data_IF_717600941043
#
_entry.id   IF_717600941043
#
_cell.length_a   1.000
_cell.length_b   1.000
_cell.length_c   1.000
_cell.angle_alpha   90.00
_cell.angle_beta   90.00
_cell.angle_gamma   90.00
#
_symmetry.space_group_name_H-M   'P 1'
#
loop_
_entity.id
_entity.type
_entity.pdbx_description
1 polymer ?
#
# COMPACT_ATOMS: atom_id res chain seq x y z
N UNK A 1 7.99 15.44 -1.12
CA UNK A 1 9.28 14.94 -0.80
C UNK A 1 9.83 15.99 0.22
N UNK A 2 9.78 15.20 1.39
CA UNK A 2 10.37 16.01 2.73
C UNK A 2 11.30 15.79 3.82
N UNK A 3 12.68 15.27 3.28
CA UNK A 3 13.77 14.21 4.03
C UNK A 3 13.40 14.85 5.64
N UNK A 4 13.40 16.24 5.89
CA UNK A 4 13.78 16.38 7.31
C UNK A 4 12.55 16.37 7.94
N UNK A 5 11.12 15.72 7.82
CA UNK A 5 10.22 15.30 8.18
C UNK A 5 10.47 14.12 8.22
N UNK A 6 11.05 12.91 7.56
CA UNK A 6 11.31 11.83 7.91
C UNK A 6 12.49 11.73 8.94
N UNK A 7 13.19 12.66 8.90
CA UNK A 7 14.06 12.40 9.86
C UNK A 7 13.70 11.92 11.77
N UNK A 8 12.49 13.40 11.33
CA UNK A 8 12.15 13.94 12.63
C UNK A 8 11.38 12.68 13.03
N UNK A 9 10.21 12.19 12.07
CA UNK A 9 9.71 10.71 12.23
C UNK A 9 10.25 9.66 13.02
N UNK A 10 11.40 9.68 11.93
CA UNK A 10 12.27 8.65 12.28
C UNK A 10 12.74 8.29 13.56
N UNK A 11 13.34 9.89 13.97
CA UNK A 11 14.31 9.84 15.12
C UNK A 11 13.05 9.58 16.66
N UNK A 12 11.71 9.66 16.46
CA UNK A 12 10.90 9.67 17.68
C UNK A 12 10.11 8.46 17.64
N UNK A 13 10.23 7.32 16.39
CA UNK A 13 10.47 6.38 16.05
C UNK A 13 11.40 5.37 16.79
N UNK A 14 12.87 5.72 17.24
CA UNK A 14 13.78 5.01 17.54
C UNK A 14 13.66 4.26 18.73
N UNK A 15 12.81 4.30 19.61
CA UNK A 15 12.15 3.32 20.44
C UNK A 15 11.91 1.54 19.87
N UNK A 16 10.98 1.53 18.47
CA UNK A 16 11.02 1.01 17.69
C UNK A 16 12.12 0.39 16.91
N UNK A 17 13.49 0.48 17.05
CA UNK A 17 14.93 -0.01 16.50
C UNK A 17 14.78 1.31 15.25
N UNK A 18 13.88 2.32 14.75
CA UNK A 18 14.37 2.70 13.48
C UNK A 18 15.78 3.72 13.76
N UNK A 19 16.48 3.56 12.48
CA UNK A 19 17.62 4.04 12.37
C UNK A 19 17.79 4.73 11.36
N UNK A 20 17.16 6.12 10.64
CA UNK A 20 17.63 6.33 9.49
C UNK A 20 19.14 7.08 8.75
N UNK A 21 19.29 6.79 7.65
CA UNK A 21 20.42 7.10 7.18
C UNK A 21 20.57 8.30 6.13
N UNK A 22 21.00 9.40 6.67
CA UNK A 22 20.33 10.98 6.33
C UNK A 22 20.88 11.17 5.05
N UNK A 23 21.91 10.62 4.45
CA UNK A 23 22.22 10.73 2.73
C UNK A 23 21.79 9.82 2.06
N UNK A 24 21.27 8.78 2.23
CA UNK A 24 20.09 8.37 1.48
C UNK A 24 18.58 8.76 1.71
N UNK A 25 18.45 9.13 2.76
CA UNK A 25 16.70 10.00 2.97
C UNK A 25 16.95 11.31 2.15
N UNK A 26 18.27 12.00 2.13
CA UNK A 26 18.17 13.03 1.03
C UNK A 26 17.67 12.95 0.08
N UNK A 27 18.54 11.34 -0.95
CA UNK A 27 18.47 11.21 -1.88
C UNK A 27 17.34 10.52 -2.30
N UNK A 28 16.15 9.88 -0.99
CA UNK A 28 15.25 9.66 -1.45
C UNK A 28 15.25 8.12 -2.24
N UNK A 29 16.59 7.51 -1.30
CA UNK A 29 16.89 6.36 -1.97
C UNK A 29 15.46 5.31 -1.40
N UNK A 30 15.32 3.62 -2.23
CA UNK A 30 14.26 3.11 -1.88
C UNK A 30 14.50 2.64 -0.27
N UNK A 31 15.38 2.51 0.10
CA UNK A 31 15.67 1.88 1.49
C UNK A 31 16.83 2.88 2.20
N UNK A 32 16.20 3.38 2.96
CA UNK A 32 16.56 5.13 4.09
C UNK A 32 17.17 4.39 5.27
N UNK A 33 16.96 3.07 5.64
CA UNK A 33 17.75 2.93 6.91
C UNK A 33 19.18 2.27 7.01
N UNK A 34 19.71 2.84 7.97
CA UNK A 34 20.97 2.30 8.24
C UNK A 34 21.14 0.78 8.56
N UNK A 35 22.18 0.33 8.17
CA UNK A 35 22.94 -1.09 8.62
C UNK A 35 22.22 -1.78 9.88
N UNK A 36 22.44 -1.04 10.99
CA UNK A 36 22.44 -1.28 12.78
C UNK A 36 20.43 -0.94 12.61
N UNK A 37 19.60 -0.44 11.87
CA UNK A 37 18.31 -0.46 12.22
C UNK A 37 18.10 -1.60 12.37
N UNK A 38 17.08 -1.66 13.46
CA UNK A 38 16.12 -3.03 13.57
C UNK A 38 15.00 -3.51 12.88
N UNK A 39 14.45 -2.23 12.02
CA UNK A 39 13.84 -2.18 11.03
C UNK A 39 14.21 -1.60 10.02
N UNK A 40 13.60 -2.11 8.68
CA UNK A 40 13.66 -1.15 7.05
C UNK A 40 12.89 0.02 7.19
N UNK A 41 13.06 1.40 6.54
CA UNK A 41 12.60 1.68 6.44
C UNK A 41 13.44 2.31 4.50
N UNK A 42 11.77 2.23 4.35
CA UNK A 42 11.77 2.61 2.92
C UNK A 42 10.76 3.70 2.48
N UNK A 43 11.09 4.19 1.66
CA UNK A 43 10.21 5.28 0.43
C UNK A 43 10.09 4.95 -0.76
N UNK A 44 8.59 4.83 -0.81
CA UNK A 44 7.98 4.06 -1.76
C UNK A 44 7.45 4.95 -2.78
N UNK A 45 7.12 5.85 -3.50
CA UNK A 45 6.53 6.67 -4.44
C UNK A 45 5.01 5.50 -4.29
N UNK A 46 3.94 6.86 -3.89
CA UNK A 46 2.46 6.35 -4.48
C UNK A 46 2.19 6.51 -5.96
N UNK A 47 1.46 5.72 -6.56
CA UNK A 47 1.02 5.59 -7.86
C UNK A 47 -0.70 5.05 -7.51
N UNK A 48 -1.38 6.13 -7.53
CA UNK A 48 -2.94 6.34 -7.36
C UNK A 48 -3.70 5.95 -8.10
N UNK A 49 -3.16 6.39 -9.46
CA UNK A 49 -3.89 5.65 -10.65
C UNK A 49 -3.78 4.66 -11.08
N UNK A 50 -3.02 3.89 -10.69
CA UNK A 50 -2.15 2.51 -11.18
C UNK A 50 -3.36 1.84 -9.49
N UNK A 51 -3.44 2.16 -8.45
CA UNK A 51 -3.89 1.57 -7.85
C UNK A 51 -5.66 1.05 -7.68
N UNK A 52 -6.28 2.37 -8.05
CA UNK A 52 -7.33 2.65 -8.05
C UNK A 52 -7.58 1.82 -9.59
N UNK A 53 -7.01 1.94 -10.65
CA UNK A 53 -7.10 0.98 -11.80
C UNK A 53 -7.28 -0.47 -11.66
N UNK A 54 -6.20 -0.89 -10.78
CA UNK A 54 -6.03 -2.17 -10.16
C UNK A 54 -7.59 -2.93 -9.82
N UNK A 55 -7.93 -2.12 -8.46
CA UNK A 55 -8.97 -2.25 -8.28
C UNK A 55 -10.25 -2.47 -8.55
N UNK A 56 -10.92 -1.47 -10.05
CA UNK A 56 -11.54 -1.42 -10.46
C UNK A 56 -11.25 -2.73 -11.43
N UNK A 57 -10.14 -3.10 -12.28
CA UNK A 57 -10.25 -4.38 -12.70
C UNK A 57 -10.43 -5.60 -11.79
N UNK A 58 -9.96 -5.75 -10.85
CA UNK A 58 -10.39 -6.72 -10.20
C UNK A 58 -12.22 -6.77 -9.51
N UNK A 59 -12.65 -5.82 -9.11
CA UNK A 59 -14.06 -5.37 -9.13
C UNK A 59 -15.11 -5.35 -10.02
N UNK A 60 -14.65 -5.95 -10.97
CA UNK A 60 -14.95 -5.51 -12.21
C UNK A 60 -15.46 -7.27 -12.83
N UNK A 61 -14.12 -7.85 -12.39
CA UNK A 61 -13.98 -9.22 -12.49
C UNK A 61 -14.93 -9.86 -11.67
N UNK A 62 -14.98 -9.89 -10.26
CA UNK A 62 -16.09 -10.60 -9.27
C UNK A 62 -17.75 -10.22 -9.63
N UNK A 63 -17.50 -9.14 -10.13
CA UNK A 63 -19.69 -8.73 -11.02
C UNK A 63 -19.99 -9.54 -11.41
N UNK A 64 -19.18 -10.60 -12.60
CA UNK A 64 -19.67 -11.12 -13.41
C UNK A 64 -20.34 -12.75 -13.12
N UNK A 65 -21.19 -12.84 -11.63
CA UNK A 65 -22.30 -13.37 -11.28
C UNK A 65 -23.35 -12.97 -11.71
N UNK A 66 -23.62 -14.26 -12.56
CA UNK A 66 -24.89 -14.27 -13.30
C UNK A 66 -26.14 -13.70 -13.00
N UNK A 67 -26.94 -13.09 -13.06
CA UNK A 67 -28.37 -12.97 -11.71
C UNK A 67 -29.14 -14.21 -12.71
N UNK A 68 -28.77 -14.50 -10.91
CA UNK A 68 -29.98 -16.13 -10.95
C UNK A 68 -31.60 -16.11 -11.01
N UNK A 69 -32.25 -15.70 -12.38
CA UNK A 69 -33.18 -15.70 -13.17
C UNK A 69 -34.33 -17.30 -12.00
N UNK A 70 -34.58 -17.11 -11.07
CA UNK A 70 -35.00 -18.13 -10.53
C UNK A 70 -36.76 -17.95 -11.62
N UNK A 71 -37.22 -19.06 -12.37
CA UNK A 71 -38.63 -19.30 -12.94
C UNK A 71 -39.56 -19.62 -11.91
N UNK A 72 -40.46 -18.80 -11.86
CA UNK A 72 -41.57 -19.91 -10.95
C UNK A 72 -42.05 -20.94 -11.26
N UNK A 73 -41.82 -21.95 -10.76
CA UNK A 73 -42.13 -23.45 -10.85
C UNK A 73 -43.70 -23.27 -11.20
N UNK A 74 -44.09 -22.99 -12.38
CA UNK A 74 -45.76 -23.53 -12.99
C UNK A 74 -46.45 -24.96 -12.20
N UNK A 75 -47.57 -24.53 -11.36
CA UNK A 75 -48.15 -25.49 -10.96
C UNK A 75 -48.41 -26.92 -11.64
N UNK A 76 -48.51 -27.94 -10.12
CA UNK A 76 -49.63 -29.24 -10.61
C UNK A 76 -50.40 -28.94 -9.38
N UNK A 77 -51.76 -29.30 -10.20
CA UNK A 77 -53.10 -29.39 -9.23
C UNK A 77 -53.24 -30.70 -8.77
#
# INVERSE_FOLDING_TARGET
NAPSIRERIGAAAGWLGVAIDKDRNRRADEIISLAASGVDVLVIPTDEERAVGSQLLEASSSTRARPRFMLPSARRH
#
